data_IF_377021106585
#
_entry.id   IF_377021106585
#
_cell.length_a   1.000
_cell.length_b   1.000
_cell.length_c   1.000
_cell.angle_alpha   90.00
_cell.angle_beta   90.00
_cell.angle_gamma   90.00
#
_symmetry.space_group_name_H-M   'P 1'
#
loop_
_entity.id
_entity.type
_entity.pdbx_description
1 polymer ?
#
# COMPACT_ATOMS: atom_id res chain seq x y z
N UNK A 1 -10.59 22.32 -19.93
CA UNK A 1 -11.12 20.41 -19.57
C UNK A 1 -9.65 19.78 -19.71
N UNK A 2 -9.08 19.40 -18.78
CA UNK A 2 -7.97 18.40 -19.05
C UNK A 2 -8.38 17.27 -19.22
N UNK A 3 -8.26 16.46 -20.04
CA UNK A 3 -7.93 15.27 -20.37
C UNK A 3 -7.36 14.51 -19.42
N UNK A 4 -8.33 14.18 -18.64
CA UNK A 4 -7.58 12.52 -17.58
C UNK A 4 -6.57 11.63 -18.57
N UNK A 5 -5.47 11.33 -18.47
CA UNK A 5 -4.68 10.97 -19.00
C UNK A 5 -4.71 9.37 -18.44
N UNK A 6 -5.74 8.65 -19.58
CA UNK A 6 -6.46 7.31 -18.57
C UNK A 6 -4.77 6.23 -18.73
N UNK A 7 -4.78 5.97 -17.26
CA UNK A 7 -3.33 5.06 -16.97
C UNK A 7 -3.22 4.12 -17.64
N UNK A 8 -2.14 4.24 -18.76
CA UNK A 8 -1.64 2.56 -19.30
C UNK A 8 -1.90 1.27 -18.72
N UNK A 9 -2.63 0.55 -18.76
CA UNK A 9 -3.17 -1.05 -18.42
C UNK A 9 -1.66 -1.67 -19.00
N UNK A 10 -0.97 -2.03 -18.62
CA UNK A 10 0.67 -2.46 -19.23
C UNK A 10 0.29 -4.15 -18.87
N UNK A 11 -0.64 -4.84 -18.16
CA UNK A 11 -0.99 -6.12 -18.13
C UNK A 11 -2.05 -6.34 -18.08
N UNK A 12 -2.27 -7.45 -18.91
CA UNK A 12 -3.66 -7.81 -19.35
C UNK A 12 -3.30 -9.23 -18.47
N UNK A 13 -4.20 -9.70 -17.54
CA UNK A 13 -4.36 -10.23 -16.60
C UNK A 13 -5.78 -11.40 -17.36
N UNK A 14 -5.44 -12.34 -18.10
CA UNK A 14 -6.39 -13.57 -18.97
C UNK A 14 -7.37 -14.23 -17.50
N UNK A 15 -8.66 -13.32 -17.59
CA UNK A 15 -9.42 -14.55 -16.16
C UNK A 15 -9.79 -15.51 -17.07
N UNK A 16 -9.83 -17.25 -16.88
CA UNK A 16 -10.58 -18.11 -17.63
C UNK A 16 -11.57 -17.97 -17.83
N UNK A 17 -12.76 -17.70 -18.56
CA UNK A 17 -13.80 -17.73 -19.30
C UNK A 17 -14.96 -18.23 -18.45
N UNK A 18 -14.41 -19.06 -17.63
CA UNK A 18 -15.29 -20.16 -16.70
C UNK A 18 -15.82 -19.63 -15.51
N UNK A 19 -14.79 -18.22 -15.25
CA UNK A 19 -15.15 -17.32 -14.03
C UNK A 19 -15.58 -16.24 -14.09
N UNK A 20 -16.91 -15.87 -13.93
CA UNK A 20 -17.80 -14.98 -12.94
C UNK A 20 -16.25 -13.84 -12.15
N UNK A 21 -16.51 -12.77 -12.70
CA UNK A 21 -15.52 -11.42 -12.26
C UNK A 21 -16.60 -11.02 -10.58
N UNK A 22 -15.92 -11.30 -9.29
CA UNK A 22 -16.45 -10.88 -8.29
C UNK A 22 -17.38 -9.73 -8.28
N UNK A 23 -18.22 -9.52 -7.88
CA UNK A 23 -18.99 -8.28 -8.12
C UNK A 23 -18.14 -7.15 -6.96
N UNK A 24 -18.23 -5.87 -6.86
CA UNK A 24 -17.63 -4.87 -6.07
C UNK A 24 -18.54 -5.30 -4.52
N UNK A 25 -19.73 -5.37 -4.47
CA UNK A 25 -20.89 -5.81 -3.40
C UNK A 25 -19.93 -7.26 -2.53
N UNK A 26 -20.01 -8.17 -3.55
CA UNK A 26 -19.25 -9.31 -2.81
C UNK A 26 -17.96 -9.60 -2.44
N UNK A 27 -17.25 -8.94 -2.92
CA UNK A 27 -15.61 -8.29 -2.78
C UNK A 27 -16.01 -7.26 -1.23
N UNK A 28 -16.39 -6.50 -0.95
CA UNK A 28 -16.62 -5.62 0.34
C UNK A 28 -16.80 -6.48 1.55
N UNK A 29 -18.40 -7.57 0.94
CA UNK A 29 -19.14 -8.49 1.98
C UNK A 29 -17.72 -9.08 2.56
N UNK A 30 -17.19 -9.67 1.65
CA UNK A 30 -15.97 -10.68 1.69
C UNK A 30 -15.00 -10.35 2.85
N UNK A 31 -14.19 -9.01 2.58
CA UNK A 31 -13.52 -7.90 3.65
C UNK A 31 -14.22 -7.66 4.78
N UNK A 32 -15.28 -7.33 5.05
CA UNK A 32 -15.87 -7.30 6.13
C UNK A 32 -16.21 -8.15 7.43
N UNK A 33 -16.91 -9.55 6.77
CA UNK A 33 -17.41 -10.44 7.24
C UNK A 33 -16.31 -11.85 7.50
N UNK A 34 -15.72 -11.60 6.07
CA UNK A 34 -14.84 -13.26 5.88
C UNK A 34 -14.42 -13.52 7.27
N UNK A 35 -13.51 -14.93 7.35
CA UNK A 35 -12.23 -15.15 8.10
C UNK A 35 -11.07 -14.44 6.95
N UNK A 36 -9.98 -14.83 8.29
CA UNK A 36 -8.87 -14.62 7.67
C UNK A 36 -8.59 -14.64 6.19
N UNK A 37 -8.52 -16.15 5.74
CA UNK A 37 -8.81 -17.09 4.33
C UNK A 37 -9.63 -15.70 3.36
N UNK A 38 -10.13 -15.78 3.65
CA UNK A 38 -11.52 -14.97 2.58
C UNK A 38 -11.30 -13.61 2.61
N UNK A 39 -10.47 -12.92 3.56
CA UNK A 39 -10.02 -11.74 3.33
C UNK A 39 -8.63 -11.63 2.56
N UNK A 40 -7.60 -12.92 2.82
CA UNK A 40 -6.56 -13.07 1.94
C UNK A 40 -7.09 -12.84 0.66
N UNK A 41 -8.05 -13.77 -0.04
CA UNK A 41 -7.97 -14.14 -1.11
C UNK A 41 -9.00 -13.07 -1.70
N UNK A 42 -10.35 -12.18 -1.05
CA UNK A 42 -11.05 -10.91 -1.42
C UNK A 42 -9.88 -10.01 -1.77
N UNK A 43 -8.73 -9.85 -0.62
CA UNK A 43 -7.76 -9.22 -1.01
C UNK A 43 -6.82 -8.97 -2.15
N UNK A 44 -6.52 -10.40 -2.94
CA UNK A 44 -5.95 -10.59 -4.22
C UNK A 44 -6.42 -10.38 -5.72
N UNK A 45 -7.74 -10.90 -5.32
CA UNK A 45 -9.14 -10.72 -6.12
C UNK A 45 -8.81 -8.75 -6.70
N UNK A 46 -8.79 -8.45 -5.32
CA UNK A 46 -9.54 -6.69 -5.39
C UNK A 46 -7.82 -6.12 -6.20
N UNK A 47 -6.74 -6.35 -5.74
CA UNK A 47 -5.29 -5.85 -6.74
C UNK A 47 -5.33 -6.47 -7.88
N UNK A 48 -6.10 -7.51 -8.21
CA UNK A 48 -5.73 -8.04 -9.37
C UNK A 48 -7.02 -7.17 -10.63
N UNK A 49 -8.21 -6.95 -10.30
CA UNK A 49 -8.91 -5.68 -10.71
C UNK A 49 -8.56 -4.35 -10.59
N UNK A 50 -7.49 -4.12 -9.37
CA UNK A 50 -7.27 -2.63 -9.81
C UNK A 50 -6.25 -2.46 -10.83
N UNK A 51 -5.31 -3.54 -11.05
CA UNK A 51 -4.17 -3.52 -11.49
C UNK A 51 -4.97 -3.95 -13.44
N UNK A 52 -5.79 -4.40 -13.54
CA UNK A 52 -6.59 -4.66 -15.09
C UNK A 52 -7.24 -3.24 -15.39
N UNK A 53 -7.46 -2.50 -14.37
CA UNK A 53 -7.71 -0.83 -14.68
C UNK A 53 -9.17 -0.49 -13.74
N UNK A 54 -9.94 -1.41 -13.38
CA UNK A 54 -10.56 -1.14 -12.44
C UNK A 54 -10.59 -0.69 -11.20
N UNK A 55 -11.64 0.87 -11.03
CA UNK A 55 -11.16 1.68 -9.54
C UNK A 55 -12.11 1.56 -9.00
N UNK A 56 -11.92 1.02 -7.44
CA UNK A 56 -13.06 0.74 -6.64
C UNK A 56 -12.72 1.72 -5.90
N UNK A 57 -12.66 2.92 -5.46
CA UNK A 57 -12.39 3.47 -4.34
C UNK A 57 -13.27 3.50 -3.05
N UNK A 58 -14.29 2.86 -3.26
CA UNK A 58 -15.66 2.22 -2.00
C UNK A 58 -14.98 1.25 -1.50
N UNK A 59 -13.92 0.28 -1.91
CA UNK A 59 -13.22 -0.90 -0.83
C UNK A 59 -12.07 -0.10 -0.11
N UNK A 60 -11.55 1.07 -0.53
CA UNK A 60 -11.06 1.97 0.46
C UNK A 60 -10.63 1.91 1.64
N UNK A 61 -12.20 2.45 2.14
CA UNK A 61 -12.65 2.48 3.68
C UNK A 61 -12.99 0.71 4.17
N UNK A 62 -13.59 0.34 3.62
CA UNK A 62 -13.63 -0.98 4.02
C UNK A 62 -12.16 -2.27 4.16
N UNK A 63 -11.11 -1.46 3.29
CA UNK A 63 -9.74 -2.58 3.34
C UNK A 63 -9.18 -1.66 4.89
N UNK A 64 -9.02 -0.27 4.89
CA UNK A 64 -8.97 0.37 5.79
C UNK A 64 -9.52 -0.17 7.42
N UNK A 65 -10.59 -0.28 7.17
CA UNK A 65 -11.22 -0.49 8.69
C UNK A 65 -11.16 -1.97 9.18
N UNK A 66 -11.75 -2.90 7.87
CA UNK A 66 -11.70 -4.43 8.30
C UNK A 66 -10.00 -4.93 8.08
N UNK A 67 -9.14 -4.87 7.25
CA UNK A 67 -7.74 -5.90 6.93
C UNK A 67 -6.48 -4.87 7.33
N UNK A 68 -6.70 -3.62 7.08
CA UNK A 68 -5.32 -3.16 8.19
C UNK A 68 -4.81 -3.36 9.39
N UNK A 69 -6.07 -3.64 10.19
CA UNK A 69 -5.77 -3.46 11.67
C UNK A 69 -5.45 -5.06 12.19
N UNK A 70 -5.78 -6.07 10.79
CA UNK A 70 -5.19 -7.51 10.90
C UNK A 70 -3.83 -7.50 11.48
N UNK A 71 -3.43 -8.96 12.27
CA UNK A 71 -2.18 -8.80 12.65
C UNK A 71 -1.32 -10.29 11.62
N UNK A 72 -2.18 -10.99 10.79
CA UNK A 72 -1.17 -11.86 10.01
C UNK A 72 -0.57 -11.44 9.13
N UNK A 73 0.49 -11.79 8.93
CA UNK A 73 2.14 -12.09 8.02
C UNK A 73 1.43 -11.47 6.56
N UNK A 74 0.59 -12.70 6.36
CA UNK A 74 0.35 -12.70 4.40
C UNK A 74 -0.64 -11.21 4.38
N UNK A 75 -1.55 -11.09 5.54
CA UNK A 75 -2.24 -9.80 4.86
C UNK A 75 -1.38 -8.16 5.00
N UNK A 76 -0.79 -8.50 5.99
CA UNK A 76 0.19 -7.27 5.87
C UNK A 76 0.91 -7.31 4.77
N UNK A 77 1.53 -8.39 4.40
CA UNK A 77 2.15 -8.22 2.86
C UNK A 77 1.34 -7.68 1.73
N UNK A 78 0.04 -8.28 1.80
CA UNK A 78 -1.02 -7.94 0.19
C UNK A 78 -1.41 -6.66 0.64
N UNK A 79 -1.30 -5.96 1.78
CA UNK A 79 -1.71 -4.63 2.26
C UNK A 79 -0.70 -3.69 1.15
N UNK A 80 0.53 -3.76 1.54
CA UNK A 80 1.85 -3.26 1.28
C UNK A 80 1.59 -3.42 -0.30
N UNK A 81 1.11 -4.09 -0.93
CA UNK A 81 1.11 -4.51 -2.30
C UNK A 81 0.10 -3.85 -2.87
N UNK A 82 -1.23 -3.80 -2.41
CA UNK A 82 -2.73 -3.02 -2.66
C UNK A 82 -2.28 -1.58 -2.37
N UNK A 83 -1.07 -0.97 -1.43
CA UNK A 83 -0.52 0.28 -1.35
C UNK A 83 0.23 0.39 -2.40
N UNK A 84 0.78 -0.50 -3.53
CA UNK A 84 1.45 -0.12 -4.34
C UNK A 84 0.73 0.95 -5.63
N UNK A 85 -0.39 -0.33 -5.48
CA UNK A 85 -1.08 -0.22 -7.14
C UNK A 85 -2.40 1.17 -6.40
N UNK A 86 -2.37 1.40 -5.29
CA UNK A 86 -3.81 2.36 -5.01
C UNK A 86 -3.66 4.02 -5.58
N UNK A 87 -4.35 4.70 -6.51
CA UNK A 87 -3.64 6.19 -6.64
C UNK A 87 -3.84 7.13 -5.02
N UNK A 88 -2.76 7.49 -4.82
CA UNK A 88 -3.11 8.72 -3.16
C UNK A 88 -3.80 9.77 -3.51
N UNK A 89 -4.10 10.28 -4.51
CA UNK A 89 -4.30 11.89 -4.90
C UNK A 89 -6.12 11.63 -5.34
N UNK A 90 -6.44 12.47 -4.97
CA UNK A 90 -8.57 12.75 -5.56
C UNK A 90 -8.04 13.23 -6.91
N UNK A 91 -9.42 13.37 -7.65
CA UNK A 91 -9.12 13.60 -9.30
C UNK A 91 -8.72 15.08 -9.07
N UNK A 92 -8.66 15.96 -7.94
CA UNK A 92 -8.68 17.89 -7.74
C UNK A 92 -7.39 17.80 -7.23
N UNK A 93 -6.18 16.65 -7.08
CA UNK A 93 -4.56 16.78 -6.93
C UNK A 93 -4.22 16.73 -5.45
N UNK A 94 -5.45 17.09 -4.58
CA UNK A 94 -5.40 16.67 -3.04
C UNK A 94 -4.89 15.01 -2.87
N UNK A 95 -4.26 15.10 -1.87
CA UNK A 95 -4.07 14.07 -0.88
C UNK A 95 -5.31 13.55 -0.07
N UNK A 96 -5.53 11.93 -0.43
CA UNK A 96 -6.59 11.56 0.13
C UNK A 96 -6.40 11.42 1.91
N UNK A 97 -7.47 12.05 2.73
CA UNK A 97 -7.74 12.03 4.05
C UNK A 97 -7.16 11.07 4.29
N UNK A 98 -7.92 9.51 3.45
CA UNK A 98 -7.97 8.96 4.85
C UNK A 98 -6.04 7.83 4.32
N UNK A 99 -5.11 8.48 3.53
CA UNK A 99 -3.72 8.32 3.78
C UNK A 99 -3.17 8.76 5.07
N UNK A 100 -3.85 9.53 5.72
CA UNK A 100 -3.44 9.64 7.52
C UNK A 100 -3.95 8.79 7.90
N UNK A 101 -4.36 7.89 7.69
CA UNK A 101 -4.68 6.58 8.66
C UNK A 101 -3.48 5.86 8.53
N UNK A 102 -3.28 5.48 6.81
CA UNK A 102 -2.49 4.21 6.39
C UNK A 102 -0.80 5.26 7.05
N UNK A 103 -0.85 6.33 6.56
CA UNK A 103 0.35 6.63 6.98
C UNK A 103 0.76 6.44 8.69
N UNK A 104 -0.37 6.65 9.81
CA UNK A 104 -0.05 6.19 11.43
C UNK A 104 0.21 4.22 11.18
N UNK A 105 -0.34 3.96 10.21
CA UNK A 105 -0.06 2.09 10.32
C UNK A 105 0.97 1.72 10.02
N UNK A 106 1.97 2.83 8.57
CA UNK A 106 3.27 2.64 8.30
C UNK A 106 4.17 3.13 9.60
N UNK A 107 4.05 3.71 10.02
CA UNK A 107 4.75 4.47 11.61
C UNK A 107 4.53 3.05 12.80
N UNK A 108 3.71 2.36 12.89
CA UNK A 108 3.71 1.51 13.76
C UNK A 108 4.25 0.07 13.34
N UNK A 109 4.21 0.04 11.91
CA UNK A 109 4.99 -1.24 11.35
C UNK A 109 6.38 -1.00 10.89
N UNK A 110 6.92 0.14 11.11
CA UNK A 110 8.44 0.54 11.29
C UNK A 110 8.62 0.47 12.96
N UNK A 111 7.95 0.54 13.68
CA UNK A 111 8.58 0.41 15.20
C UNK A 111 7.98 -1.13 15.72
N UNK A 112 7.59 -2.04 14.67
CA UNK A 112 6.72 -3.37 15.08
C UNK A 112 7.97 -4.40 15.60
N UNK A 113 7.82 -4.71 16.71
CA UNK A 113 8.59 -5.63 17.24
C UNK A 113 9.47 -6.88 16.37
N UNK A 114 8.89 -7.29 15.12
CA UNK A 114 9.09 -8.41 14.33
C UNK A 114 9.81 -7.44 12.85
N UNK A 115 11.35 -7.91 13.20
CA UNK A 115 12.42 -6.77 11.80
C UNK A 115 11.87 -7.64 10.68
N UNK A 116 11.49 -8.56 10.27
CA UNK A 116 10.91 -8.98 8.98
C UNK A 116 9.44 -7.58 8.22
N UNK A 117 8.58 -7.13 9.09
CA UNK A 117 7.58 -6.21 8.77
C UNK A 117 8.41 -4.97 8.90
N UNK A 118 9.10 -4.66 10.03
CA UNK A 118 10.09 -3.51 9.86
C UNK A 118 10.56 -3.40 8.51
N UNK A 119 11.63 -4.23 7.83
CA UNK A 119 12.42 -4.34 6.51
C UNK A 119 11.25 -4.63 5.20
N UNK A 120 10.52 -5.44 5.70
CA UNK A 120 9.20 -5.23 4.36
C UNK A 120 8.38 -3.77 3.74
N UNK A 121 8.09 -2.89 5.49
CA UNK A 121 7.60 -1.27 5.10
C UNK A 121 8.49 -0.46 4.82
N UNK A 122 10.11 -0.82 5.15
CA UNK A 122 11.58 0.09 4.68
C UNK A 122 11.42 -0.51 3.36
N UNK A 123 11.14 -1.56 2.39
CA UNK A 123 11.83 -1.60 0.98
C UNK A 123 10.02 -0.79 0.42
N UNK A 124 8.88 -1.49 0.90
CA UNK A 124 7.56 -0.09 0.38
C UNK A 124 7.84 0.91 -0.04
N UNK A 125 8.52 1.78 1.18
CA UNK A 125 8.90 3.34 1.33
C UNK A 125 9.75 3.33 -0.17
N UNK A 126 10.76 2.66 -0.05
CA UNK A 126 11.59 2.91 -1.45
C UNK A 126 10.58 3.36 -2.89
N UNK A 127 9.52 3.13 -2.71
CA UNK A 127 8.33 2.79 -4.20
C UNK A 127 7.43 4.26 -3.85
N UNK A 128 7.26 4.75 -2.44
CA UNK A 128 6.45 5.90 -2.51
C UNK A 128 6.84 7.09 -3.03
N UNK A 129 5.87 7.68 -3.57
CA UNK A 129 6.78 9.03 -4.72
C UNK A 129 6.12 10.15 -3.84
N UNK A 130 5.21 10.00 -2.55
CA UNK A 130 4.29 11.17 -2.24
C UNK A 130 5.52 11.71 -0.63
N UNK A 131 6.05 13.13 -0.94
CA UNK A 131 6.74 13.63 0.16
C UNK A 131 5.68 13.66 1.38
N UNK A 132 4.37 14.00 1.14
CA UNK A 132 3.41 14.34 2.34
C UNK A 132 3.34 13.31 2.83
N UNK A 133 3.20 12.35 2.61
CA UNK A 133 3.71 10.94 3.41
C UNK A 133 4.73 10.35 3.99
N UNK A 134 5.63 10.71 3.62
CA UNK A 134 7.30 10.47 3.54
C UNK A 134 8.02 11.35 4.77
N UNK A 135 7.99 12.42 4.77
CA UNK A 135 8.15 13.71 5.92
C UNK A 135 7.75 12.63 7.63
N UNK A 136 6.64 12.75 7.31
CA UNK A 136 6.12 12.27 9.10
C UNK A 136 6.71 10.54 9.31
N UNK A 137 7.33 10.27 8.71
CA UNK A 137 8.36 9.10 9.01
C UNK A 137 9.26 8.79 9.34
N UNK A 138 10.09 9.92 8.06
CA UNK A 138 11.13 10.25 8.32
C UNK A 138 12.04 9.95 10.08
N UNK A 139 11.62 10.15 11.13
CA UNK A 139 11.50 10.14 12.47
C UNK A 139 11.94 8.25 12.55
N UNK A 140 10.95 7.52 12.71
CA UNK A 140 10.98 6.11 12.85
C UNK A 140 12.08 5.35 11.42
N UNK A 141 12.18 6.49 10.61
CA UNK A 141 12.89 5.35 9.50
C UNK A 141 14.64 5.80 9.85
N UNK A 142 14.88 7.03 10.77
CA UNK A 142 16.11 6.97 11.09
C UNK A 142 16.20 6.27 12.68
N UNK A 143 15.35 5.80 13.17
CA UNK A 143 15.52 4.91 14.59
C UNK A 143 15.82 3.40 13.71
N UNK A 144 15.33 3.05 12.56
CA UNK A 144 15.61 2.02 11.91
C UNK A 144 17.25 2.21 11.42
N UNK A 145 17.82 2.65 11.70
CA UNK A 145 19.57 2.68 11.24
C UNK A 145 20.43 2.10 12.38
N UNK A 146 20.07 2.32 13.49
CA UNK A 146 19.81 2.11 15.26
C UNK A 146 19.73 0.44 15.50
N UNK A 147 19.14 0.00 14.66
CA UNK A 147 17.93 -0.88 14.76
C UNK A 147 19.11 -2.26 14.96
N UNK A 148 18.82 -3.46 16.50
CA UNK A 148 20.16 -4.25 16.37
C UNK A 148 20.06 -5.28 15.61
N UNK A 149 19.12 -5.36 14.53
CA UNK A 149 19.11 -6.51 13.61
C UNK A 149 19.65 -6.00 12.22
N UNK A 150 20.58 -6.77 11.39
CA UNK A 150 21.44 -5.55 10.24
C UNK A 150 20.06 -5.85 8.64
N UNK A 151 19.49 -7.08 8.84
CA UNK A 151 18.25 -6.56 7.78
C UNK A 151 17.47 -5.40 8.10
N UNK A 152 17.14 -4.85 9.35
CA UNK A 152 16.57 -3.55 9.45
C UNK A 152 17.24 -2.45 8.75
N UNK A 153 18.82 -2.57 9.36
CA UNK A 153 19.63 -1.23 9.03
C UNK A 153 20.05 -1.32 7.41
N UNK A 154 20.16 -2.83 7.10
CA UNK A 154 20.78 -1.92 4.92
C UNK A 154 19.38 -2.20 4.56
N UNK A 155 17.71 -2.42 5.07
CA UNK A 155 16.85 -1.99 3.95
C UNK A 155 16.38 -0.22 4.77
N UNK A 156 16.79 0.24 5.87
CA UNK A 156 16.56 1.73 6.23
C UNK A 156 17.90 2.60 5.64
N UNK A 157 18.71 2.36 5.51
CA UNK A 157 19.79 2.84 4.46
C UNK A 157 19.51 2.87 2.96
N UNK A 158 18.89 2.01 2.76
CA UNK A 158 18.51 2.10 1.51
C UNK A 158 17.24 2.95 1.02
N UNK A 159 16.54 3.36 2.23
CA UNK A 159 15.08 3.61 2.46
C UNK A 159 15.39 5.34 1.90
N UNK A 160 16.44 5.34 3.38
CA UNK A 160 16.77 7.31 3.03
C UNK A 160 17.79 7.17 1.49
N UNK A 161 18.40 6.79 1.57
CA UNK A 161 19.09 7.18 -0.21
C UNK A 161 18.32 7.50 -1.10
N UNK A 162 17.21 6.33 -1.05
CA UNK A 162 15.60 6.33 -2.05
C UNK A 162 14.68 7.95 -2.32
N UNK A 163 14.76 7.84 -0.59
CA UNK A 163 13.71 9.44 -0.23
C UNK A 163 14.78 10.12 -0.39
N UNK A 164 15.74 10.62 -0.17
CA UNK A 164 16.64 11.80 -1.00
C UNK A 164 16.76 11.72 -2.09
N UNK A 165 16.97 10.58 -2.77
CA UNK A 165 17.32 10.96 -4.35
C UNK A 165 15.78 11.61 -5.41
N UNK A 166 14.77 10.98 -4.69
CA UNK A 166 13.55 11.42 -4.96
C UNK A 166 13.03 12.62 -4.61
N UNK A 167 13.15 13.33 -2.99
CA UNK A 167 13.13 14.62 -2.78
C UNK A 167 13.79 15.53 -4.12
N UNK A 168 14.80 15.38 -4.05
CA UNK A 168 16.04 16.41 -4.34
C UNK A 168 15.29 16.47 -6.27
N UNK A 169 14.54 15.28 -6.94
CA UNK A 169 14.02 15.53 -7.84
C UNK A 169 12.78 16.15 -7.82
N UNK A 170 12.01 16.64 -6.99
CA UNK A 170 10.71 17.03 -6.60
C UNK A 170 11.19 18.29 -6.47
N UNK A 171 12.66 18.69 -6.20
CA UNK A 171 12.79 20.45 -6.00
C UNK A 171 13.32 21.11 -7.17
N UNK A 172 13.58 20.40 -8.05
CA UNK A 172 14.12 20.78 -9.48
C UNK A 172 12.42 21.11 -10.51
#
# INVERSE_FOLDING_TARGET
MSSMVDQPCYTLINVPTDSEPPTEMQLRQELEKGDTKTKIDALKKVIQMILNGEKMPSLLMTIIRFVMPMQDHTVKKLLLVFWEVVPKYHPDGKLMQEMILVCDAYRKDLQHPNEFIRGSTLRFLCKLKEPELLEPLMPSIRQCLEHRHSYVRRNAVLAIYTIYRSAFHCLQ
#
